data_IF_599225898815
#
_entry.id   IF_599225898815
#
_cell.length_a   1.000
_cell.length_b   1.000
_cell.length_c   1.000
_cell.angle_alpha   90.00
_cell.angle_beta   90.00
_cell.angle_gamma   90.00
#
_symmetry.space_group_name_H-M   'P 1'
#
loop_
_entity.id
_entity.type
_entity.pdbx_description
1 polymer ?
#
# COMPACT_ATOMS: atom_id res chain seq x y z
N UNK A 1 45.34 -21.05 -77.70
CA UNK A 1 44.28 -20.43 -78.34
C UNK A 1 42.99 -20.26 -77.47
N UNK A 2 42.16 -18.89 -77.94
CA UNK A 2 41.00 -18.47 -76.79
C UNK A 2 39.79 -19.29 -76.59
N UNK A 3 39.78 -19.17 -75.31
CA UNK A 3 38.20 -19.29 -74.89
C UNK A 3 37.88 -18.32 -73.22
N UNK A 4 37.01 -17.28 -73.84
CA UNK A 4 36.76 -16.37 -72.23
C UNK A 4 35.23 -17.19 -72.17
N UNK A 5 35.13 -18.01 -70.98
CA UNK A 5 33.80 -18.35 -70.69
C UNK A 5 33.19 -17.14 -69.14
N UNK A 6 32.41 -16.07 -70.07
CA UNK A 6 31.79 -15.10 -68.34
C UNK A 6 31.08 -16.34 -68.11
N UNK A 7 31.04 -15.89 -66.88
CA UNK A 7 30.10 -16.49 -65.77
C UNK A 7 29.21 -15.40 -65.05
N UNK A 8 27.82 -15.15 -65.34
CA UNK A 8 27.06 -13.71 -64.64
C UNK A 8 26.70 -14.55 -63.25
N UNK A 9 26.63 -13.77 -62.36
CA UNK A 9 26.71 -13.85 -60.76
C UNK A 9 25.34 -13.19 -60.63
N UNK A 10 24.28 -14.29 -59.99
CA UNK A 10 22.75 -13.40 -59.55
C UNK A 10 22.80 -12.42 -58.62
N UNK A 11 22.65 -11.18 -59.13
CA UNK A 11 22.57 -10.00 -57.63
C UNK A 11 21.40 -10.55 -56.87
N UNK A 12 21.49 -11.08 -55.52
CA UNK A 12 20.86 -11.32 -54.41
C UNK A 12 20.18 -10.05 -53.95
N UNK A 13 18.86 -9.56 -54.69
CA UNK A 13 18.07 -8.37 -53.77
C UNK A 13 17.63 -8.77 -52.44
N UNK A 14 18.03 -8.29 -51.15
CA UNK A 14 18.15 -8.48 -49.99
C UNK A 14 16.72 -7.31 -49.28
N UNK A 15 15.51 -7.86 -49.40
CA UNK A 15 14.35 -7.61 -48.65
C UNK A 15 14.57 -7.04 -47.46
N UNK A 16 14.72 -5.48 -47.13
CA UNK A 16 14.73 -5.33 -45.97
C UNK A 16 13.36 -5.21 -45.28
N UNK A 17 13.16 -6.41 -44.56
CA UNK A 17 12.09 -6.28 -43.37
C UNK A 17 12.39 -4.94 -42.21
N UNK A 18 11.48 -3.54 -42.39
CA UNK A 18 11.59 -2.53 -41.37
C UNK A 18 10.52 -3.41 -40.48
N UNK A 19 11.44 -3.76 -39.25
CA UNK A 19 10.83 -3.55 -38.06
C UNK A 19 10.37 -2.40 -37.47
N UNK A 20 8.56 -2.37 -37.37
CA UNK A 20 8.43 -0.76 -36.70
C UNK A 20 9.02 -0.42 -35.32
N UNK A 21 9.82 0.48 -35.00
CA UNK A 21 10.18 1.03 -34.05
C UNK A 21 8.87 1.21 -32.89
N UNK A 22 8.14 0.49 -32.23
CA UNK A 22 7.17 1.13 -30.92
C UNK A 22 8.01 2.24 -30.24
N UNK A 23 8.22 3.66 -30.81
CA UNK A 23 8.24 4.51 -29.83
C UNK A 23 7.58 4.29 -28.23
N UNK A 24 8.67 4.42 -27.65
CA UNK A 24 8.42 3.82 -26.10
C UNK A 24 7.66 5.53 -25.89
N UNK A 25 6.73 5.43 -25.84
CA UNK A 25 6.08 7.07 -24.64
C UNK A 25 6.37 6.81 -23.92
N UNK A 26 7.91 8.21 -23.45
CA UNK A 26 8.27 8.39 -22.04
C UNK A 26 7.52 9.05 -21.16
N UNK A 27 6.17 8.42 -20.60
CA UNK A 27 5.36 9.09 -19.97
C UNK A 27 6.46 10.38 -18.92
N UNK A 28 6.13 11.30 -19.29
CA UNK A 28 7.08 12.39 -18.22
C UNK A 28 6.92 12.45 -17.09
N UNK A 29 8.39 12.55 -16.13
CA UNK A 29 8.07 11.70 -14.36
C UNK A 29 6.62 12.50 -13.57
N UNK A 30 6.02 12.64 -13.11
CA UNK A 30 5.25 12.62 -12.01
C UNK A 30 5.61 13.77 -11.43
N UNK A 31 5.69 15.16 -11.41
CA UNK A 31 6.50 16.11 -10.24
C UNK A 31 5.12 16.15 -9.63
N UNK A 32 5.18 15.73 -8.47
CA UNK A 32 4.36 15.69 -7.24
C UNK A 32 5.04 17.09 -6.20
N UNK A 33 4.17 18.08 -5.72
CA UNK A 33 4.50 19.60 -5.04
C UNK A 33 3.72 18.97 -3.64
N UNK A 34 4.63 19.28 -2.47
CA UNK A 34 4.06 19.01 -1.09
C UNK A 34 4.27 20.21 -1.00
N UNK A 35 2.79 21.12 -0.10
CA UNK A 35 2.97 22.23 0.79
C UNK A 35 2.44 21.76 1.65
N UNK A 36 2.21 23.18 3.03
CA UNK A 36 2.18 22.95 4.49
C UNK A 36 0.11 23.35 4.23
N UNK A 37 -0.41 22.64 4.89
CA UNK A 37 -1.80 22.65 5.01
C UNK A 37 -2.23 23.06 6.58
N UNK A 38 -3.04 22.98 7.29
CA UNK A 38 -3.36 23.32 8.43
C UNK A 38 -2.58 22.68 9.36
N UNK A 39 -1.79 23.68 10.41
CA UNK A 39 -1.23 23.39 11.34
C UNK A 39 -2.00 23.48 13.22
N UNK A 40 -1.70 22.22 13.79
CA UNK A 40 -2.76 22.29 14.83
C UNK A 40 -1.41 21.97 16.14
N UNK A 41 -1.55 23.16 16.70
CA UNK A 41 -0.53 22.60 18.28
C UNK A 41 -1.86 22.29 19.42
N UNK A 42 -2.06 20.79 19.76
CA UNK A 42 -2.27 20.65 20.81
C UNK A 42 -1.73 20.29 22.25
N UNK A 43 -1.91 21.17 23.32
CA UNK A 43 -1.32 21.53 24.20
C UNK A 43 -2.58 21.01 25.16
N UNK A 44 -2.27 19.77 25.97
CA UNK A 44 -3.10 19.54 27.30
C UNK A 44 -2.13 19.63 28.65
N UNK A 45 -3.03 19.96 30.02
CA UNK A 45 -2.17 20.43 30.83
C UNK A 45 -2.35 19.12 31.79
N UNK A 46 -2.72 17.79 31.35
CA UNK A 46 -2.59 16.49 32.07
C UNK A 46 -1.80 16.07 31.38
N UNK A 47 -0.58 16.01 30.11
CA UNK A 47 0.61 15.43 29.82
C UNK A 47 0.59 14.31 28.97
N UNK A 48 -0.60 14.14 28.48
CA UNK A 48 -1.62 12.82 27.47
C UNK A 48 -2.13 13.55 26.47
N UNK A 49 -1.48 13.00 25.10
CA UNK A 49 -1.93 13.37 23.78
C UNK A 49 -1.06 14.63 23.30
N UNK A 50 -0.37 15.13 24.17
CA UNK A 50 0.08 16.54 23.45
C UNK A 50 0.77 16.50 22.20
N UNK A 51 0.45 17.17 21.30
CA UNK A 51 1.21 16.72 20.06
C UNK A 51 1.42 17.97 18.94
N UNK A 52 2.48 18.30 18.32
CA UNK A 52 1.83 18.87 16.93
C UNK A 52 1.37 18.30 15.98
N UNK A 53 0.28 18.40 15.01
CA UNK A 53 0.18 18.16 14.02
C UNK A 53 0.22 18.96 12.73
N UNK A 54 0.41 18.65 11.55
CA UNK A 54 0.86 19.62 10.50
C UNK A 54 0.13 18.46 9.31
N UNK A 55 -0.69 18.76 8.38
CA UNK A 55 -1.40 18.56 7.32
C UNK A 55 -0.60 18.81 6.19
N UNK A 56 -0.15 17.87 5.18
CA UNK A 56 0.68 18.09 4.05
C UNK A 56 -0.45 17.95 3.11
N UNK A 57 -0.41 19.09 2.32
CA UNK A 57 -0.93 18.95 1.00
C UNK A 57 -0.22 18.61 -0.15
N UNK A 58 -1.12 18.02 -1.17
CA UNK A 58 -0.38 16.96 -2.32
C UNK A 58 -0.48 17.55 -3.23
N UNK A 59 0.01 18.00 -4.30
CA UNK A 59 -1.00 18.75 -5.90
C UNK A 59 0.21 18.21 -6.73
N UNK A 60 0.18 17.89 -8.21
CA UNK A 60 0.83 18.07 -9.05
C UNK A 60 0.58 17.09 -10.02
N UNK A 61 0.90 16.92 -11.32
CA UNK A 61 0.14 15.86 -12.71
C UNK A 61 0.42 14.84 -11.83
N UNK A 62 -1.00 14.31 -12.39
CA UNK A 62 -0.98 12.70 -12.02
C UNK A 62 -0.75 12.26 -10.07
N UNK A 63 -1.16 12.97 -9.15
CA UNK A 63 -1.92 13.13 -7.95
C UNK A 63 -3.26 12.38 -7.96
N UNK A 64 -3.80 12.19 -9.02
CA UNK A 64 -5.21 11.59 -9.16
C UNK A 64 -4.74 9.85 -9.34
N UNK A 65 -3.68 9.55 -9.57
CA UNK A 65 -2.88 7.69 -9.41
C UNK A 65 -2.43 7.10 -8.71
N UNK A 66 -2.55 8.43 -7.64
CA UNK A 66 -1.79 8.07 -6.23
C UNK A 66 -2.72 7.32 -5.23
N UNK A 67 -2.30 6.13 -5.24
CA UNK A 67 -3.36 5.18 -4.30
C UNK A 67 -2.90 4.84 -3.29
N UNK A 68 -2.19 5.94 -2.41
CA UNK A 68 -1.30 6.12 -0.75
C UNK A 68 0.15 6.58 -0.95
N UNK A 69 0.03 7.26 0.13
CA UNK A 69 1.28 8.16 0.52
C UNK A 69 1.42 8.12 1.74
N UNK A 70 2.99 8.20 2.19
CA UNK A 70 3.67 8.55 3.39
C UNK A 70 4.35 9.44 3.49
N UNK A 71 4.73 10.35 5.05
CA UNK A 71 5.38 11.07 4.96
C UNK A 71 6.45 10.53 6.08
N UNK A 72 7.97 10.53 5.55
CA UNK A 72 8.87 10.21 6.32
C UNK A 72 9.88 11.85 5.95
N UNK A 73 9.31 12.02 8.10
CA UNK A 73 10.34 13.39 8.38
C UNK A 73 11.73 13.26 9.15
N UNK A 74 12.58 13.75 8.17
CA UNK A 74 13.72 13.74 8.87
C UNK A 74 14.61 14.72 9.60
N UNK A 75 13.72 15.90 9.55
CA UNK A 75 13.81 16.86 10.31
C UNK A 75 12.69 18.03 10.66
N UNK A 76 13.16 18.35 12.05
CA UNK A 76 11.90 19.34 12.44
C UNK A 76 12.12 20.19 13.70
N UNK A 77 12.66 21.16 13.66
CA UNK A 77 12.79 21.75 14.35
C UNK A 77 11.92 23.30 14.60
N UNK A 78 12.02 24.13 15.35
CA UNK A 78 10.97 25.40 15.88
C UNK A 78 12.67 26.05 15.97
N UNK A 79 11.88 27.96 16.00
CA UNK A 79 12.60 28.91 15.67
C UNK A 79 13.51 28.81 17.19
N UNK A 80 13.19 28.53 18.33
CA UNK A 80 13.90 27.94 19.63
C UNK A 80 15.33 27.10 19.46
N UNK A 81 15.35 26.29 18.05
CA UNK A 81 15.97 25.53 18.21
C UNK A 81 16.19 23.98 18.73
N UNK A 82 14.61 23.59 19.17
CA UNK A 82 14.44 22.34 19.75
C UNK A 82 14.03 21.83 18.76
N UNK A 83 14.53 20.32 18.71
CA UNK A 83 13.86 19.25 18.31
C UNK A 83 12.78 18.75 18.22
N UNK A 84 11.48 18.61 17.19
CA UNK A 84 10.36 18.41 17.76
C UNK A 84 9.84 17.04 17.25
N UNK A 85 11.11 15.88 16.28
CA UNK A 85 11.06 14.57 15.95
C UNK A 85 11.03 13.72 17.70
N UNK A 86 9.57 13.00 17.41
CA UNK A 86 9.59 11.54 18.41
C UNK A 86 10.95 10.94 18.47
N UNK A 87 10.97 9.85 19.48
CA UNK A 87 12.16 8.98 19.48
C UNK A 87 11.75 7.85 19.20
N UNK A 88 12.10 7.88 18.48
CA UNK A 88 11.79 5.52 17.97
C UNK A 88 11.02 5.61 16.57
N UNK A 89 11.14 7.22 15.72
CA UNK A 89 9.87 7.13 14.81
C UNK A 89 10.01 6.04 14.20
N UNK A 90 9.01 5.12 14.07
CA UNK A 90 9.07 3.83 12.89
C UNK A 90 8.32 4.61 11.83
N UNK A 91 8.59 4.41 10.80
CA UNK A 91 8.23 5.08 9.33
C UNK A 91 6.83 4.71 9.76
N UNK A 92 5.73 5.70 9.40
CA UNK A 92 4.30 5.73 9.15
C UNK A 92 3.70 4.84 8.28
N UNK A 93 2.73 4.21 8.69
CA UNK A 93 2.31 3.21 7.42
C UNK A 93 1.45 4.40 6.06
N UNK A 94 1.39 3.85 5.06
CA UNK A 94 0.73 4.45 3.85
C UNK A 94 -0.59 5.00 4.34
N UNK A 95 -0.96 6.47 3.95
CA UNK A 95 -2.57 6.93 3.93
C UNK A 95 -3.27 6.50 2.59
N UNK A 96 -4.11 5.77 2.80
CA UNK A 96 -5.16 5.38 1.41
C UNK A 96 -5.91 7.04 1.13
N UNK A 97 -5.95 7.51 -0.20
CA UNK A 97 -7.46 8.28 -0.36
C UNK A 97 -8.66 7.95 0.34
N UNK A 98 -9.13 9.54 1.23
CA UNK A 98 -10.66 9.17 1.42
C UNK A 98 -11.60 10.27 0.32
N UNK A 99 -10.89 10.79 -0.12
CA UNK A 99 -11.28 11.09 -1.52
C UNK A 99 -10.45 11.44 -2.48
N UNK A 100 -10.65 12.74 -3.30
CA UNK A 100 -9.54 12.72 -4.20
C UNK A 100 -8.18 12.23 -4.09
N UNK A 101 -7.15 12.75 -3.10
CA UNK A 101 -5.69 12.46 -2.74
C UNK A 101 -6.05 11.57 -1.31
N UNK A 102 -4.82 11.37 -1.22
CA UNK A 102 -4.68 10.85 0.42
C UNK A 102 -4.22 12.34 1.07
N UNK A 103 -4.77 12.50 1.96
CA UNK A 103 -4.56 13.71 2.95
C UNK A 103 -3.09 13.11 4.41
N UNK A 104 -2.15 13.67 4.16
CA UNK A 104 -1.11 13.19 5.24
C UNK A 104 -1.08 14.07 6.38
N UNK A 105 -1.00 13.44 7.44
CA UNK A 105 -0.89 14.51 8.96
C UNK A 105 0.39 14.20 9.35
N UNK A 106 1.56 15.05 9.87
CA UNK A 106 2.52 14.45 10.21
C UNK A 106 2.23 14.63 12.04
N UNK A 107 2.61 14.17 12.78
CA UNK A 107 2.91 13.90 13.90
C UNK A 107 3.69 14.41 14.98
N UNK A 108 4.33 15.78 15.51
CA UNK A 108 5.65 15.89 15.73
C UNK A 108 5.26 15.86 17.51
N UNK A 109 6.31 16.50 18.39
CA UNK A 109 6.27 16.93 19.89
C UNK A 109 6.20 18.16 19.41
N UNK A 110 4.91 19.04 20.72
CA UNK A 110 4.57 20.33 21.09
C UNK A 110 6.35 20.97 20.68
N UNK A 111 6.29 22.36 19.84
CA UNK A 111 7.20 23.43 20.04
C UNK A 111 7.27 23.75 21.37
N UNK A 112 8.80 24.81 21.64
CA UNK A 112 8.94 25.40 22.76
C UNK A 112 7.61 26.48 23.22
N UNK A 113 7.06 26.64 24.29
CA UNK A 113 6.33 27.84 24.81
C UNK A 113 6.69 28.91 24.15
N UNK A 114 7.17 29.23 23.62
CA UNK A 114 8.33 30.64 23.39
C UNK A 114 8.29 30.58 21.72
N UNK A 115 8.13 29.88 20.95
CA UNK A 115 8.28 29.50 19.52
C UNK A 115 6.82 30.40 18.83
N UNK A 116 7.04 30.72 18.00
CA UNK A 116 6.27 31.28 17.20
C UNK A 116 5.85 31.01 15.86
N UNK A 117 6.94 30.29 15.26
CA UNK A 117 6.87 29.66 13.99
C UNK A 117 7.97 27.87 14.01
N UNK A 118 7.74 26.97 13.34
CA UNK A 118 8.54 26.48 13.19
C UNK A 118 9.49 26.28 12.35
N UNK A 119 10.63 26.52 12.33
CA UNK A 119 12.04 26.85 11.32
C UNK A 119 12.14 26.18 10.11
N UNK A 120 12.08 24.88 10.62
CA UNK A 120 12.18 23.81 9.54
C UNK A 120 11.05 22.42 9.71
N UNK A 121 10.68 21.97 8.57
CA UNK A 121 10.15 20.27 9.12
C UNK A 121 10.47 20.26 7.69
N UNK A 122 11.33 19.52 7.43
CA UNK A 122 11.56 18.81 6.08
C UNK A 122 12.07 16.90 5.71
N UNK A 123 11.97 16.45 4.92
CA UNK A 123 11.69 15.35 4.87
C UNK A 123 11.69 14.60 2.76
N UNK A 124 10.89 13.12 3.22
CA UNK A 124 10.45 12.70 1.83
C UNK A 124 8.93 12.51 1.73
N UNK A 125 7.85 12.84 0.54
CA UNK A 125 6.64 12.02 0.69
C UNK A 125 7.07 10.96 -0.18
N UNK A 126 6.24 9.78 0.31
CA UNK A 126 6.41 8.59 -0.81
C UNK A 126 5.05 8.33 -1.16
N UNK A 127 4.97 8.57 -2.56
CA UNK A 127 3.60 7.59 -3.10
C UNK A 127 3.75 6.36 -3.68
N UNK A 128 2.80 6.26 -3.31
CA UNK A 128 2.43 4.66 -4.32
C UNK A 128 1.42 5.18 -5.82
N UNK A 129 2.30 4.51 -6.73
CA UNK A 129 1.37 5.09 -8.11
C UNK A 129 1.58 3.56 -8.72
N UNK A 130 0.51 3.10 -8.92
CA UNK A 130 0.92 1.85 -9.38
C UNK A 130 0.92 1.52 -11.06
N UNK A 131 0.36 2.11 -11.40
CA UNK A 131 0.46 2.60 -13.27
C UNK A 131 1.83 2.63 -14.02
N UNK A 132 2.67 2.94 -12.94
CA UNK A 132 3.91 3.34 -13.20
C UNK A 132 4.48 1.51 -13.27
N UNK A 133 4.37 0.58 -12.90
CA UNK A 133 4.40 -0.70 -13.13
C UNK A 133 3.81 -1.47 -13.26
N UNK A 134 3.54 -2.19 -14.50
CA UNK A 134 2.53 -3.18 -14.95
C UNK A 134 2.69 -4.45 -13.68
N UNK A 135 4.04 -4.84 -12.97
CA UNK A 135 4.16 -5.79 -11.84
C UNK A 135 3.28 -5.04 -10.25
N UNK A 136 3.03 -4.08 -10.65
CA UNK A 136 2.32 -3.49 -9.33
C UNK A 136 0.69 -3.73 -9.11
N UNK A 137 0.71 -4.34 -10.44
CA UNK A 137 -0.88 -5.07 -10.37
C UNK A 137 -1.68 -6.39 -10.60
N UNK A 138 -1.68 -7.09 -10.16
CA UNK A 138 -1.86 -8.67 -10.43
C UNK A 138 -3.21 -8.79 -10.46
N UNK A 139 -3.56 -9.26 -11.83
CA UNK A 139 -5.46 -9.59 -11.87
C UNK A 139 -5.58 -11.33 -11.91
N UNK A 140 -6.83 -11.15 -11.53
CA UNK A 140 -6.66 -12.76 -11.53
C UNK A 140 -8.72 -12.88 -11.58
N UNK A 141 -9.05 -12.85 -13.07
CA UNK A 141 -9.98 -12.94 -13.58
C UNK A 141 -10.85 -14.58 -13.05
N UNK A 142 -12.21 -14.62 -12.76
CA UNK A 142 -13.03 -15.05 -12.37
C UNK A 142 -12.69 -15.80 -11.32
N UNK A 143 -12.07 -15.36 -10.26
CA UNK A 143 -11.23 -15.66 -9.14
C UNK A 143 -12.18 -16.72 -7.96
N UNK A 144 -13.64 -16.16 -8.08
CA UNK A 144 -14.63 -17.40 -7.17
C UNK A 144 -14.83 -18.58 -7.76
N UNK A 145 -14.18 -18.71 -9.15
CA UNK A 145 -13.91 -20.28 -9.59
C UNK A 145 -13.17 -20.70 -8.98
N UNK A 146 -11.82 -20.16 -8.16
CA UNK A 146 -10.54 -20.51 -7.74
C UNK A 146 -10.01 -20.54 -6.31
N UNK A 147 -11.19 -20.52 -5.45
CA UNK A 147 -11.39 -20.37 -4.01
C UNK A 147 -10.22 -21.59 -3.89
N UNK A 148 -9.74 -21.65 -2.49
CA UNK A 148 -8.85 -22.33 -1.56
C UNK A 148 -7.34 -22.99 -2.68
N UNK A 149 -6.97 -22.32 -3.58
CA UNK A 149 -6.19 -22.07 -4.68
C UNK A 149 -4.86 -20.57 -4.49
N UNK A 150 -3.46 -21.23 -4.14
CA UNK A 150 -2.96 -19.93 -4.10
C UNK A 150 -3.07 -19.32 -5.54
N UNK A 151 -2.49 -17.74 -5.87
CA UNK A 151 -2.75 -17.06 -7.08
C UNK A 151 -1.09 -17.51 -7.72
N UNK A 152 -0.88 -18.09 -8.28
CA UNK A 152 0.13 -18.40 -9.35
C UNK A 152 0.28 -16.78 -9.91
N UNK A 153 1.35 -16.10 -9.87
CA UNK A 153 1.43 -14.76 -10.33
C UNK A 153 2.83 -14.44 -10.05
N UNK A 154 4.11 -14.01 -11.08
CA UNK A 154 5.15 -14.16 -11.53
C UNK A 154 5.55 -13.05 -10.14
N UNK A 155 4.90 -11.83 -10.69
CA UNK A 155 4.89 -10.37 -9.44
C UNK A 155 4.57 -10.89 -8.12
N UNK A 156 3.78 -11.71 -7.29
CA UNK A 156 3.60 -11.96 -5.95
C UNK A 156 4.74 -12.85 -5.43
N UNK A 157 5.30 -13.57 -6.38
CA UNK A 157 6.72 -14.32 -6.44
C UNK A 157 7.71 -13.56 -5.87
N UNK A 158 7.74 -12.52 -7.02
CA UNK A 158 8.94 -11.76 -6.91
C UNK A 158 8.97 -10.97 -5.70
N UNK A 159 7.81 -10.42 -5.07
CA UNK A 159 7.36 -9.75 -4.16
C UNK A 159 7.45 -10.28 -2.60
N UNK A 160 7.82 -11.78 -2.79
CA UNK A 160 7.78 -12.75 -1.61
C UNK A 160 6.46 -12.55 -1.48
N UNK A 161 5.31 -12.63 -1.28
CA UNK A 161 4.16 -12.71 -1.27
C UNK A 161 3.02 -13.69 -1.81
N UNK A 162 2.14 -14.48 -1.19
CA UNK A 162 1.07 -15.87 -1.56
C UNK A 162 -0.19 -15.05 -1.22
N UNK A 163 -0.96 -15.01 -2.07
CA UNK A 163 -2.18 -14.61 -1.83
C UNK A 163 -3.51 -15.74 -2.15
N UNK A 164 -4.15 -15.64 -1.48
CA UNK A 164 -5.22 -16.96 -1.71
C UNK A 164 -6.79 -16.79 -1.50
N UNK A 165 -7.39 -16.56 -2.13
CA UNK A 165 -9.43 -16.38 -1.99
C UNK A 165 -9.48 -18.11 -1.02
N UNK A 166 -9.92 -17.87 0.12
CA UNK A 166 -10.68 -18.92 0.62
C UNK A 166 -12.01 -18.52 0.93
N UNK A 167 -12.03 -20.46 0.76
CA UNK A 167 -13.60 -20.53 1.20
C UNK A 167 -14.04 -20.60 3.21
N UNK A 168 -15.15 -20.17 3.43
CA UNK A 168 -15.38 -19.98 4.83
C UNK A 168 -14.91 -21.37 5.42
N UNK A 169 -15.13 -22.46 4.73
CA UNK A 169 -15.01 -23.94 5.41
C UNK A 169 -13.23 -23.63 5.76
N UNK A 170 -12.51 -23.39 5.01
CA UNK A 170 -10.80 -23.51 4.82
C UNK A 170 -10.73 -22.69 6.09
N UNK A 171 -11.57 -20.75 6.08
CA UNK A 171 -10.87 -20.01 7.17
C UNK A 171 -11.33 -20.70 8.43
N UNK A 172 -12.51 -20.99 8.66
CA UNK A 172 -12.89 -21.71 10.13
C UNK A 172 -12.00 -22.47 10.53
N UNK A 173 -11.62 -23.40 9.66
CA UNK A 173 -10.36 -24.76 9.95
C UNK A 173 -9.24 -24.09 10.34
N UNK A 174 -8.91 -23.04 9.94
CA UNK A 174 -7.24 -22.68 9.75
C UNK A 174 -7.13 -21.87 11.28
N UNK A 175 -8.59 -20.93 11.58
CA UNK A 175 -8.80 -20.00 12.27
C UNK A 175 -8.73 -20.85 13.63
N UNK A 176 -9.69 -22.04 13.91
CA UNK A 176 -9.65 -23.34 14.91
C UNK A 176 -8.16 -23.69 15.28
N UNK A 177 -7.34 -23.99 13.94
CA UNK A 177 -5.63 -24.33 14.10
C UNK A 177 -5.17 -23.49 14.77
N UNK A 178 -5.49 -22.68 14.67
CA UNK A 178 -4.58 -21.03 14.99
C UNK A 178 -4.83 -21.24 16.65
N UNK A 179 -6.07 -21.27 16.64
CA UNK A 179 -6.43 -21.07 18.36
C UNK A 179 -6.26 -22.34 19.10
N UNK A 180 -6.03 -23.41 18.65
CA UNK A 180 -5.63 -24.37 19.54
C UNK A 180 -4.06 -24.23 19.79
N UNK A 181 -3.19 -23.55 18.46
CA UNK A 181 -1.73 -23.51 18.99
C UNK A 181 -1.77 -21.56 19.98
N UNK A 182 -2.60 -21.62 19.87
CA UNK A 182 -2.24 -20.19 20.46
C UNK A 182 -2.90 -20.62 22.28
N UNK A 183 -3.43 -21.37 22.05
CA UNK A 183 -3.87 -22.24 23.38
C UNK A 183 -2.87 -22.85 24.52
N UNK A 184 -2.24 -23.72 23.33
CA UNK A 184 -0.63 -24.41 23.54
C UNK A 184 0.12 -23.38 24.29
N UNK A 185 0.58 -22.56 23.00
CA UNK A 185 1.75 -21.54 23.24
C UNK A 185 1.29 -20.91 24.75
N UNK A 186 -0.17 -20.54 25.34
CA UNK A 186 -0.52 -19.98 26.64
C UNK A 186 -0.50 -20.54 27.65
N UNK A 187 -1.06 -21.69 27.73
CA UNK A 187 -0.43 -22.70 27.96
C UNK A 187 0.46 -23.11 29.33
N UNK A 188 1.70 -22.81 28.23
CA UNK A 188 3.20 -22.84 28.22
C UNK A 188 3.67 -21.67 28.96
N UNK A 189 2.63 -20.26 28.67
CA UNK A 189 2.96 -19.25 29.40
C UNK A 189 2.32 -18.51 30.84
N UNK A 190 1.87 -19.73 31.34
CA UNK A 190 1.40 -19.46 32.49
C UNK A 190 0.28 -18.40 32.99
N UNK A 191 0.44 -17.53 33.72
CA UNK A 191 -0.88 -16.82 34.19
C UNK A 191 -0.71 -15.57 33.18
N UNK A 192 0.12 -15.00 32.75
CA UNK A 192 0.48 -14.48 31.79
C UNK A 192 -0.29 -14.54 30.79
N UNK A 193 -0.45 -15.59 30.13
CA UNK A 193 -0.97 -16.37 28.97
C UNK A 193 -2.30 -16.52 29.15
N UNK A 194 -2.66 -16.74 29.98
CA UNK A 194 -4.45 -16.97 30.74
C UNK A 194 -5.04 -15.59 30.48
N UNK A 195 -4.19 -14.57 30.95
CA UNK A 195 -4.87 -13.37 31.03
C UNK A 195 -4.51 -12.37 29.56
N UNK A 196 -3.63 -13.01 28.88
CA UNK A 196 -3.64 -12.84 27.35
C UNK A 196 -4.71 -13.73 26.29
N UNK A 197 -4.61 -14.46 26.73
CA UNK A 197 -6.26 -15.38 26.20
C UNK A 197 -7.17 -14.91 26.55
N UNK A 198 -7.69 -14.43 27.82
CA UNK A 198 -9.18 -13.87 28.38
C UNK A 198 -8.98 -12.75 27.52
N UNK A 199 -8.69 -11.92 27.24
CA UNK A 199 -8.73 -10.64 26.62
C UNK A 199 -8.35 -11.07 25.04
N UNK A 200 -7.83 -11.50 24.74
CA UNK A 200 -7.73 -11.67 22.61
C UNK A 200 -9.16 -12.46 22.74
N UNK A 201 -9.84 -13.42 23.32
CA UNK A 201 -11.49 -13.89 23.19
C UNK A 201 -11.94 -12.81 23.25
N UNK A 202 -11.75 -12.10 24.12
CA UNK A 202 -13.29 -10.78 24.38
C UNK A 202 -12.95 -10.39 23.25
N UNK A 203 -12.05 -9.42 22.80
CA UNK A 203 -11.99 -8.90 21.23
C UNK A 203 -12.06 -9.62 20.04
N UNK A 204 -11.68 -10.99 20.50
CA UNK A 204 -12.58 -12.05 19.03
C UNK A 204 -14.11 -11.63 18.83
N UNK A 205 -14.35 -11.67 20.24
CA UNK A 205 -16.27 -11.43 20.07
C UNK A 205 -16.67 -10.54 19.64
N UNK A 206 -16.15 -9.61 20.02
CA UNK A 206 -16.94 -7.76 19.28
C UNK A 206 -16.24 -7.63 17.68
N UNK A 207 -15.48 -8.01 16.97
CA UNK A 207 -15.32 -8.28 15.61
C UNK A 207 -16.14 -9.27 14.89
N UNK A 208 -16.75 -8.49 14.72
CA UNK A 208 -18.31 -8.63 14.07
C UNK A 208 -18.17 -10.20 12.98
N UNK A 209 -19.50 -10.75 13.07
CA UNK A 209 -19.37 -11.97 12.22
C UNK A 209 -19.17 -11.36 10.69
N UNK A 210 -18.16 -12.43 10.27
CA UNK A 210 -17.99 -12.28 9.02
C UNK A 210 -19.56 -12.79 8.18
N UNK A 211 -20.00 -11.72 7.32
CA UNK A 211 -21.11 -11.59 6.50
C UNK A 211 -21.15 -13.03 5.58
N UNK A 212 -22.16 -13.10 4.96
CA UNK A 212 -22.38 -13.86 3.99
C UNK A 212 -21.64 -13.68 2.25
N UNK A 213 -21.57 -12.39 2.01
CA UNK A 213 -21.02 -11.95 1.05
C UNK A 213 -19.25 -11.58 0.92
N UNK A 214 -18.95 -11.62 2.26
CA UNK A 214 -17.91 -11.25 2.68
C UNK A 214 -16.68 -11.77 1.84
N UNK A 215 -15.58 -11.59 1.67
CA UNK A 215 -14.54 -12.04 0.91
C UNK A 215 -13.15 -12.30 1.93
N UNK A 216 -13.12 -13.55 2.04
CA UNK A 216 -12.02 -13.93 3.00
C UNK A 216 -10.71 -14.41 2.11
N UNK A 217 -9.70 -13.49 2.31
CA UNK A 217 -8.52 -13.71 1.74
C UNK A 217 -7.49 -14.15 2.71
N UNK A 218 -6.37 -15.20 2.04
CA UNK A 218 -5.26 -15.00 3.22
C UNK A 218 -4.20 -14.47 2.39
N UNK A 219 -2.89 -14.13 3.13
CA UNK A 219 -1.98 -13.42 2.42
C UNK A 219 -0.96 -13.63 3.60
N UNK A 220 -0.29 -14.39 2.61
CA UNK A 220 1.58 -14.11 3.40
C UNK A 220 2.35 -13.48 3.04
N UNK A 221 2.48 -12.38 3.86
CA UNK A 221 3.49 -11.09 3.02
C UNK A 221 4.75 -10.90 4.17
N UNK A 222 5.93 -11.68 4.02
CA UNK A 222 6.69 -11.28 4.66
C UNK A 222 7.43 -9.66 5.17
N UNK A 223 7.06 -9.41 3.65
CA UNK A 223 8.22 -8.50 2.99
C UNK A 223 7.05 -7.02 3.28
N UNK A 224 5.77 -7.10 3.85
CA UNK A 224 4.82 -6.40 3.32
C UNK A 224 4.86 -5.35 2.56
N UNK A 225 4.30 -6.14 0.82
CA UNK A 225 4.70 -5.31 -0.15
C UNK A 225 3.31 -5.25 -1.04
N UNK A 226 2.05 -6.37 0.18
CA UNK A 226 1.04 -6.19 -0.59
C UNK A 226 0.34 -4.88 -0.04
N UNK A 227 0.14 -3.90 -0.89
CA UNK A 227 -0.85 -2.73 -0.50
C UNK A 227 -2.36 -2.67 -0.38
N UNK A 228 -2.86 -3.27 -1.42
CA UNK A 228 -4.61 -3.34 -1.46
C UNK A 228 -4.73 -4.92 -1.94
N UNK A 229 -5.81 -5.21 -1.89
CA UNK A 229 -6.97 -6.24 -2.52
C UNK A 229 -8.40 -5.62 -2.72
N UNK A 230 -8.63 -5.99 -4.02
CA UNK A 230 -10.06 -4.91 -4.68
C UNK A 230 -10.68 -6.31 -5.20
N UNK A 231 -11.62 -6.12 -5.38
CA UNK A 231 -12.87 -6.92 -6.25
C UNK A 231 -12.81 -5.85 -7.62
N UNK A 232 -13.32 -6.40 -9.12
CA UNK A 232 -13.67 -5.70 -9.69
C UNK A 232 -14.43 -6.22 -10.82
N UNK A 233 -15.59 -5.04 -11.38
CA UNK A 233 -16.83 -6.49 -12.28
C UNK A 233 -15.48 -7.13 -13.42
N UNK A 234 -16.47 -7.41 -14.39
CA UNK A 234 -15.73 -7.71 -15.68
C UNK A 234 -15.52 -6.94 -16.71
N UNK A 235 -16.22 -5.36 -16.41
CA UNK A 235 -15.48 -4.50 -17.00
C UNK A 235 -14.45 -3.64 -16.51
N UNK A 236 -13.84 -4.34 -15.33
CA UNK A 236 -12.56 -3.88 -15.13
C UNK A 236 -13.39 -2.50 -13.70
N UNK A 237 -14.25 -2.27 -13.46
CA UNK A 237 -14.88 -1.22 -12.37
C UNK A 237 -14.72 -1.59 -11.17
N UNK A 238 -14.06 -0.88 -10.52
CA UNK A 238 -13.91 -1.56 -8.83
C UNK A 238 -15.94 -1.70 -7.85
N UNK A 239 -15.74 -2.72 -7.32
CA UNK A 239 -16.74 -2.95 -6.66
C UNK A 239 -16.70 -2.19 -5.48
N UNK A 240 -17.78 -1.38 -4.78
CA UNK A 240 -17.87 -1.07 -3.71
C UNK A 240 -17.82 -1.83 -2.82
N UNK A 241 -16.72 -1.99 -1.36
CA UNK A 241 -16.71 -2.94 -0.47
C UNK A 241 -17.17 -2.11 0.57
N UNK A 242 -18.12 -2.77 1.40
CA UNK A 242 -18.69 -1.67 3.08
C UNK A 242 -17.15 -1.46 3.99
N UNK A 243 -16.14 -2.30 3.91
CA UNK A 243 -15.47 -2.48 4.96
C UNK A 243 -13.90 -3.27 4.23
N UNK A 244 -13.06 -3.32 4.82
CA UNK A 244 -12.12 -4.02 5.29
C UNK A 244 -11.64 -4.69 6.55
N UNK A 245 -11.14 -5.92 7.36
CA UNK A 245 -10.72 -5.98 8.14
C UNK A 245 -9.72 -7.37 8.19
N UNK A 246 -8.58 -6.85 9.03
CA UNK A 246 -7.02 -7.80 8.52
C UNK A 246 -7.03 -8.34 10.45
N UNK A 247 -7.07 -9.45 10.11
CA UNK A 247 -6.37 -10.68 11.70
C UNK A 247 -6.04 -11.63 10.93
N UNK A 248 -5.03 -12.34 11.83
CA UNK A 248 -4.14 -13.60 11.76
C UNK A 248 -3.76 -13.59 10.37
N UNK A 249 -3.62 -12.99 9.51
CA UNK A 249 -2.91 -13.11 7.99
C UNK A 249 -4.59 -13.76 7.40
N UNK A 250 -5.43 -12.94 7.50
CA UNK A 250 -6.61 -13.15 6.86
C UNK A 250 -6.96 -11.24 6.41
N UNK A 251 -7.52 -11.48 5.25
CA UNK A 251 -7.97 -9.95 4.27
C UNK A 251 -9.56 -10.08 4.59
N UNK A 252 -10.22 -9.83 5.33
CA UNK A 252 -11.87 -10.21 4.92
C UNK A 252 -12.21 -8.35 4.56
N UNK A 253 -13.05 -8.98 3.16
CA UNK A 253 -13.06 -7.63 2.45
C UNK A 253 -14.36 -7.27 2.53
N UNK A 254 -15.36 -6.47 3.30
CA UNK A 254 -17.02 -6.81 3.19
C UNK A 254 -18.02 -6.40 2.05
N UNK A 255 -19.01 -6.67 1.51
CA UNK A 255 -19.61 -6.40 0.29
C UNK A 255 -21.02 -6.43 1.06
N UNK A 256 -21.49 -5.68 0.08
CA UNK A 256 -22.94 -5.31 0.97
C UNK A 256 -23.95 -6.31 -0.21
N UNK A 257 -23.18 -6.80 -1.39
CA UNK A 257 -24.41 -7.23 -2.33
C UNK A 257 -23.23 -9.08 -2.71
N UNK A 258 -23.79 -9.99 -3.30
CA UNK A 258 -22.72 -10.85 -3.88
C UNK A 258 -21.92 -10.88 -4.88
N UNK A 259 -20.74 -11.08 -4.86
CA UNK A 259 -19.84 -10.62 -5.83
C UNK A 259 -19.85 -11.42 -7.40
N UNK A 260 -20.23 -10.84 -8.02
CA UNK A 260 -20.30 -11.83 -9.66
C UNK A 260 -19.28 -13.00 -9.78
N UNK A 261 -19.87 -13.38 -10.49
CA UNK A 261 -19.05 -14.88 -10.65
C UNK A 261 -18.09 -14.86 -11.68
N UNK A 262 -17.95 -14.00 -12.46
CA UNK A 262 -17.03 -13.33 -13.12
C UNK A 262 -16.20 -11.85 -12.64
N UNK A 263 -16.29 -11.69 -11.74
CA UNK A 263 -15.86 -10.83 -11.00
C UNK A 263 -13.64 -11.23 -10.91
N UNK A 264 -13.39 -10.11 -10.97
CA UNK A 264 -11.29 -10.08 -11.03
C UNK A 264 -11.26 -9.22 -9.51
N UNK A 265 -10.29 -10.40 -9.14
CA UNK A 265 -9.21 -9.80 -8.10
C UNK A 265 -8.37 -9.14 -8.70
N UNK A 266 -8.02 -7.91 -7.43
CA UNK A 266 -7.13 -7.17 -8.00
C UNK A 266 -6.31 -7.00 -7.06
N UNK A 267 -4.42 -7.34 -6.93
CA UNK A 267 -3.86 -7.16 -6.05
C UNK A 267 -2.82 -6.31 -6.43
N UNK A 268 -2.52 -5.30 -5.37
CA UNK A 268 -1.38 -4.00 -5.64
C UNK A 268 -0.27 -4.35 -4.77
N UNK A 269 1.13 -4.52 -5.78
CA UNK A 269 2.31 -4.71 -4.72
C UNK A 269 3.14 -3.40 -4.76
N UNK A 270 3.78 -2.96 -3.75
CA UNK A 270 4.69 -1.84 -3.32
C UNK A 270 5.81 -2.47 -4.69
N UNK A 271 5.84 -2.17 -5.36
CA UNK A 271 7.35 -2.20 -6.58
C UNK A 271 8.26 -1.16 -5.92
N UNK A 272 9.29 -1.37 -6.53
CA UNK A 272 10.55 -0.18 -6.86
C UNK A 272 9.75 0.55 -7.57
N UNK A 273 9.25 0.84 -8.40
CA UNK A 273 8.63 1.54 -10.04
C UNK A 273 7.72 2.16 -9.51
N UNK A 274 6.43 1.24 -8.58
CA UNK A 274 5.50 2.01 -8.58
C UNK A 274 5.88 3.06 -7.23
N UNK A 275 6.52 3.24 -6.59
CA UNK A 275 7.19 4.16 -5.48
C UNK A 275 8.04 5.04 -5.79
N UNK A 276 7.42 6.28 -5.68
CA UNK A 276 7.78 7.68 -6.32
C UNK A 276 7.91 8.49 -4.93
N UNK A 277 9.32 9.04 -4.65
CA UNK A 277 10.00 9.81 -3.30
C UNK A 277 9.81 11.02 -3.76
N UNK A 278 9.35 12.40 -3.12
CA UNK A 278 9.21 13.92 -3.57
C UNK A 278 9.96 14.13 -2.06
N UNK A 279 10.77 14.89 -2.29
CA UNK A 279 11.19 15.89 -1.21
C UNK A 279 10.40 16.82 -0.98
N UNK A 280 10.55 17.27 0.75
CA UNK A 280 9.67 18.17 0.84
C UNK A 280 10.20 19.25 2.12
N UNK A 281 10.16 20.76 2.04
CA UNK A 281 10.96 21.50 3.02
C UNK A 281 9.82 22.49 3.48
N UNK A 282 9.31 22.58 4.72
CA UNK A 282 8.44 23.83 4.90
C UNK A 282 9.94 24.60 5.75
N UNK A 283 9.39 25.71 5.84
CA UNK A 283 10.34 27.17 6.47
C UNK A 283 9.37 27.99 6.74
N UNK A 284 9.73 28.49 8.14
CA UNK A 284 9.22 29.73 8.95
C UNK A 284 7.37 29.44 8.39
N UNK A 285 7.19 28.16 9.36
CA UNK A 285 5.37 28.14 8.96
C UNK A 285 5.09 28.47 10.60
N UNK A 286 4.19 29.50 10.64
CA UNK A 286 3.72 30.16 11.68
C UNK A 286 2.90 29.21 12.38
N UNK A 287 3.01 28.80 13.72
CA UNK A 287 2.54 28.33 14.80
C UNK A 287 1.42 29.32 15.40
N UNK A 288 -0.09 28.44 15.81
CA UNK A 288 -1.18 28.86 16.65
C UNK A 288 -0.94 29.49 17.83
#
# INVERSE_FOLDING_TARGET
>A
MKAIIRRTLPVLLAAGMGFPVLAASSAKPARFTVTAGDVTDRRRNDGNFASLEIELKLAGDGVEAVQGARALVRKAVDDTGRSLLKENMQPPDFQKPTGETPVLKIELKNPARRAGALKEVSGQVEFFVPERDAASTVRVEKFLSRLDRPVASPALKAAGAEVMVVSRKMYDEEKKKDEERRKKESEGAGLAGAMAEAFGNLFSGMFGEIGENDLLIKVDDKNKKVFAIEAADAAGKKIDQRGTMQTSGFWILSYGEKLPPDATLKVYLMTPKALVSTPFSLKDVTLP
#
